data_IF_008883371724
#
_entry.id   IF_008883371724
#
_cell.length_a   1.000
_cell.length_b   1.000
_cell.length_c   1.000
_cell.angle_alpha   90.00
_cell.angle_beta   90.00
_cell.angle_gamma   90.00
#
_symmetry.space_group_name_H-M   'P 1'
#
loop_
_entity.id
_entity.type
_entity.pdbx_description
1 polymer ?
#
# COMPACT_ATOMS: atom_id res chain seq x y z
N UNK A 1 -33.86 22.11 6.18
CA UNK A 1 -32.77 23.02 6.39
C UNK A 1 -31.82 22.58 5.87
N UNK A 2 -30.54 22.83 4.95
CA UNK A 2 -29.36 22.26 4.66
C UNK A 2 -28.50 21.90 5.51
N UNK A 3 -28.25 21.15 5.59
CA UNK A 3 -27.19 19.91 6.80
C UNK A 3 -26.15 20.51 6.40
N UNK A 4 -25.57 20.96 5.32
CA UNK A 4 -24.25 21.59 5.04
C UNK A 4 -24.15 23.56 5.85
N UNK A 5 -25.29 24.09 5.77
CA UNK A 5 -25.07 25.09 6.23
C UNK A 5 -25.67 25.03 7.84
N UNK A 6 -26.07 24.21 8.25
CA UNK A 6 -25.88 23.53 10.23
C UNK A 6 -24.37 23.20 9.92
N UNK A 7 -23.65 22.82 9.33
CA UNK A 7 -21.89 22.45 9.97
C UNK A 7 -21.53 23.33 9.59
N UNK A 8 -21.40 24.63 8.67
CA UNK A 8 -20.93 25.84 8.53
C UNK A 8 -21.03 26.59 9.74
N UNK A 9 -22.22 26.46 10.29
CA UNK A 9 -22.79 27.39 11.26
C UNK A 9 -22.07 27.11 12.68
N UNK A 10 -22.05 25.42 12.80
CA UNK A 10 -21.11 25.26 14.12
C UNK A 10 -20.23 25.01 13.82
N UNK A 11 -19.17 25.38 13.25
CA UNK A 11 -17.86 25.13 12.74
C UNK A 11 -17.46 26.96 12.97
N UNK A 12 -18.38 27.75 12.35
CA UNK A 12 -18.05 29.41 12.59
C UNK A 12 -18.70 29.75 14.70
N UNK A 13 -19.22 29.07 15.42
CA UNK A 13 -19.74 29.39 16.48
C UNK A 13 -18.67 28.80 17.40
N UNK A 14 -17.59 27.84 16.73
CA UNK A 14 -16.83 27.58 17.31
C UNK A 14 -15.40 28.19 16.94
N UNK A 15 -15.36 28.73 16.15
CA UNK A 15 -14.37 29.68 15.68
C UNK A 15 -13.27 28.90 14.84
N UNK A 16 -14.12 27.93 14.17
CA UNK A 16 -12.65 26.62 13.74
C UNK A 16 -12.16 27.52 12.20
N UNK A 17 -10.84 27.14 11.88
CA UNK A 17 -10.47 27.66 10.85
C UNK A 17 -10.59 26.54 9.59
N UNK A 18 -11.08 25.38 10.02
CA UNK A 18 -11.42 24.73 8.75
C UNK A 18 -12.02 25.16 7.69
N UNK A 19 -11.94 24.23 6.33
CA UNK A 19 -12.70 25.39 5.15
C UNK A 19 -13.56 24.28 4.64
N UNK A 20 -14.85 24.62 4.24
CA UNK A 20 -16.05 23.84 3.83
C UNK A 20 -15.29 23.78 2.42
N UNK A 21 -15.34 22.65 1.22
CA UNK A 21 -15.45 22.59 -0.13
C UNK A 21 -16.30 21.78 -0.30
N UNK A 22 -17.30 22.13 -1.22
CA UNK A 22 -18.51 22.14 -1.97
C UNK A 22 -18.15 21.64 -2.97
N UNK A 23 -19.34 20.56 -3.28
CA UNK A 23 -19.09 20.46 -5.11
C UNK A 23 -18.97 21.34 -6.42
N UNK A 24 -19.67 22.41 -5.81
CA UNK A 24 -19.39 23.77 -6.56
C UNK A 24 -17.88 24.73 -6.42
N UNK A 25 -17.03 24.56 -5.38
CA UNK A 25 -16.01 25.26 -5.55
C UNK A 25 -15.15 24.78 -6.61
N UNK A 26 -14.65 25.50 -7.17
CA UNK A 26 -13.76 25.18 -7.93
C UNK A 26 -12.46 24.71 -7.56
N UNK A 27 -11.77 24.18 -6.74
CA UNK A 27 -11.01 23.44 -5.79
C UNK A 27 -11.49 21.65 -6.03
N UNK A 28 -12.81 22.11 -5.60
CA UNK A 28 -13.49 20.32 -5.66
C UNK A 28 -13.11 19.49 -6.17
N UNK A 29 -12.34 19.58 -7.49
CA UNK A 29 -11.78 18.32 -8.32
C UNK A 29 -10.25 17.97 -7.95
N UNK A 30 -9.89 19.26 -7.44
CA UNK A 30 -8.60 18.73 -6.87
C UNK A 30 -8.60 17.79 -5.20
N UNK A 31 -9.60 18.04 -4.73
CA UNK A 31 -9.80 17.40 -3.19
C UNK A 31 -9.81 16.17 -3.62
N UNK A 32 -11.18 16.04 -5.16
CA UNK A 32 -11.92 14.20 -5.06
C UNK A 32 -10.62 13.58 -6.48
N UNK A 33 -9.83 14.30 -6.63
CA UNK A 33 -8.45 13.82 -7.43
C UNK A 33 -8.55 12.27 -7.22
N UNK A 34 -8.91 11.36 -8.07
CA UNK A 34 -8.72 9.57 -7.87
C UNK A 34 -7.95 9.00 -9.03
N UNK A 35 -6.66 8.62 -8.87
CA UNK A 35 -5.78 8.43 -10.05
C UNK A 35 -6.64 6.44 -10.46
N UNK A 36 -6.91 5.89 -9.77
CA UNK A 36 -7.82 4.19 -9.78
C UNK A 36 -9.02 4.81 -10.21
N UNK A 37 -9.78 4.13 -11.62
CA UNK A 37 -10.63 4.93 -11.74
C UNK A 37 -12.47 4.04 -11.10
N UNK A 38 -11.54 2.84 -10.76
CA UNK A 38 -12.34 1.65 -10.20
C UNK A 38 -13.37 2.52 -9.34
N UNK A 39 -14.49 1.94 -8.94
CA UNK A 39 -15.81 2.78 -7.83
C UNK A 39 -14.97 4.30 -7.77
N UNK A 40 -15.63 5.11 -8.43
CA UNK A 40 -14.91 6.58 -8.30
C UNK A 40 -16.08 7.29 -7.49
N UNK A 41 -15.81 7.67 -6.50
CA UNK A 41 -16.51 8.26 -5.43
C UNK A 41 -16.60 10.09 -5.33
N UNK A 42 -17.98 10.53 -5.17
CA UNK A 42 -18.34 11.78 -5.23
C UNK A 42 -19.16 12.31 -3.80
N UNK A 43 -18.19 12.45 -2.92
CA UNK A 43 -18.61 13.35 -1.55
C UNK A 43 -19.30 14.68 -1.58
N UNK A 44 -20.32 14.69 -0.82
CA UNK A 44 -20.73 15.82 -0.68
C UNK A 44 -20.28 17.34 -0.37
N UNK A 45 -19.05 17.00 -0.08
CA UNK A 45 -17.86 17.72 -0.25
C UNK A 45 -17.05 17.58 1.02
N UNK A 46 -15.88 18.18 1.00
CA UNK A 46 -14.76 18.31 2.12
C UNK A 46 -14.49 19.02 3.07
N UNK A 47 -13.82 18.58 4.30
CA UNK A 47 -13.53 20.00 5.31
C UNK A 47 -11.80 19.87 5.36
N UNK A 48 -11.41 20.59 4.68
CA UNK A 48 -9.96 20.89 4.86
C UNK A 48 -9.73 21.33 6.52
N UNK A 49 -9.37 20.89 7.45
CA UNK A 49 -8.61 21.04 8.85
C UNK A 49 -7.42 21.76 8.67
N UNK A 50 -6.87 22.73 8.99
CA UNK A 50 -5.27 22.92 9.76
C UNK A 50 -4.61 23.28 11.04
N UNK A 51 -5.38 22.28 11.65
CA UNK A 51 -4.91 22.18 12.96
C UNK A 51 -5.68 21.10 13.64
N UNK A 52 -5.36 21.13 15.14
CA UNK A 52 -5.74 20.03 15.89
C UNK A 52 -6.74 19.86 16.54
N UNK A 53 -6.61 21.27 16.80
CA UNK A 53 -8.42 22.18 17.45
C UNK A 53 -9.21 22.29 16.10
N UNK A 54 -9.35 22.39 14.90
CA UNK A 54 -10.18 21.87 13.53
C UNK A 54 -10.36 20.91 13.82
N UNK A 55 -9.89 19.81 13.86
CA UNK A 55 -10.21 18.24 13.96
C UNK A 55 -10.98 18.25 14.97
N UNK A 56 -10.59 18.74 16.35
CA UNK A 56 -11.47 18.10 17.22
C UNK A 56 -12.77 19.16 17.29
N UNK A 57 -12.97 20.51 16.83
CA UNK A 57 -14.39 21.19 16.30
C UNK A 57 -14.98 20.41 15.20
N UNK A 58 -14.44 20.21 14.45
CA UNK A 58 -15.07 19.47 13.45
C UNK A 58 -15.62 18.18 13.14
N UNK A 59 -14.67 17.15 14.32
CA UNK A 59 -15.22 16.03 14.90
C UNK A 59 -16.77 16.01 15.38
N UNK A 60 -16.51 17.17 16.95
CA UNK A 60 -17.87 17.72 17.18
C UNK A 60 -19.04 18.05 16.44
N UNK A 61 -18.76 18.65 15.61
CA UNK A 61 -20.05 19.42 14.82
C UNK A 61 -20.93 18.12 13.79
N UNK A 62 -19.78 17.41 13.40
CA UNK A 62 -20.14 16.12 12.66
C UNK A 62 -20.83 14.99 13.32
N UNK A 63 -20.46 15.00 14.88
CA UNK A 63 -21.12 13.99 15.47
C UNK A 63 -22.51 14.62 15.42
N UNK A 64 -22.99 15.93 15.96
CA UNK A 64 -23.84 17.08 16.61
C UNK A 64 -24.86 16.87 15.03
N UNK A 65 -24.54 16.80 14.58
CA UNK A 65 -25.60 17.01 13.32
C UNK A 65 -26.07 15.51 12.38
N UNK A 66 -25.04 14.46 13.12
CA UNK A 66 -25.09 12.76 12.62
C UNK A 66 -24.34 12.78 11.76
N UNK A 67 -23.63 13.31 10.73
CA UNK A 67 -23.12 13.41 9.62
C UNK A 67 -22.33 12.41 9.52
N UNK A 68 -21.95 11.12 8.88
CA UNK A 68 -21.46 10.22 8.21
C UNK A 68 -20.11 11.10 7.37
N UNK A 69 -19.00 10.50 7.90
CA UNK A 69 -17.57 11.30 7.12
C UNK A 69 -16.23 9.86 7.35
N UNK A 70 -15.67 10.40 6.51
CA UNK A 70 -14.42 9.36 6.13
C UNK A 70 -13.07 10.53 6.46
N UNK A 71 -12.30 10.20 7.12
CA UNK A 71 -11.12 10.69 7.10
C UNK A 71 -9.91 10.65 5.95
N UNK A 72 -9.32 11.73 5.55
CA UNK A 72 -8.78 11.48 4.26
C UNK A 72 -7.31 12.00 4.48
N UNK A 73 -6.64 11.58 3.95
CA UNK A 73 -4.91 11.50 4.34
C UNK A 73 -4.69 11.51 2.96
N UNK A 74 -3.34 10.81 2.65
CA UNK A 74 -2.53 10.53 1.16
C UNK A 74 -3.68 9.81 0.06
N UNK A 75 -4.49 9.28 0.57
CA UNK A 75 -5.54 9.09 -0.33
C UNK A 75 -5.21 7.63 -1.80
N UNK A 76 -4.29 7.03 -0.88
CA UNK A 76 -3.81 5.64 -1.34
C UNK A 76 -4.47 4.43 -0.97
N UNK A 77 -5.89 4.83 -0.02
CA UNK A 77 -6.79 3.17 0.08
C UNK A 77 -7.18 2.51 -1.23
N UNK A 78 -6.62 1.37 -1.51
CA UNK A 78 -6.78 0.18 -2.46
C UNK A 78 -8.28 0.23 -2.84
N UNK A 79 -8.91 0.44 -1.69
CA UNK A 79 -10.38 0.58 -1.69
C UNK A 79 -11.27 1.68 -1.68
N UNK A 80 -10.72 3.08 -1.60
CA UNK A 80 -10.79 4.27 -1.72
C UNK A 80 -11.48 4.59 -0.11
N UNK A 81 -11.50 4.34 1.07
CA UNK A 81 -11.83 4.99 2.25
C UNK A 81 -11.27 5.61 2.76
N UNK A 82 -9.86 6.71 1.96
CA UNK A 82 -8.98 7.64 2.76
C UNK A 82 -8.73 9.19 1.84
N UNK A 83 -8.80 9.54 0.79
CA UNK A 83 -8.13 10.09 0.04
C UNK A 83 -7.62 11.77 0.45
N UNK A 84 -6.90 12.19 -0.25
CA UNK A 84 -6.04 13.80 0.30
C UNK A 84 -5.33 14.32 1.46
N UNK A 85 -3.70 14.93 1.03
CA UNK A 85 -3.26 15.32 2.55
C UNK A 85 -1.78 16.10 2.11
N UNK A 86 -0.90 16.81 2.58
CA UNK A 86 0.03 18.05 2.43
C UNK A 86 0.97 18.36 4.04
N UNK A 87 2.43 18.79 3.36
CA UNK A 87 3.07 19.03 4.76
C UNK A 87 4.18 20.33 4.70
N UNK A 88 4.53 20.25 5.61
CA UNK A 88 6.08 21.38 5.83
C UNK A 88 6.57 20.51 7.26
N UNK A 89 8.33 21.32 7.41
CA UNK A 89 9.31 20.77 7.67
C UNK A 89 9.90 21.32 8.81
N UNK A 90 10.30 20.74 10.02
CA UNK A 90 11.14 21.24 11.40
C UNK A 90 12.43 20.46 11.24
N UNK A 91 13.30 21.23 11.47
CA UNK A 91 14.59 20.95 11.43
C UNK A 91 15.33 20.62 12.58
N UNK A 92 15.01 21.38 14.08
CA UNK A 92 15.96 20.69 14.79
C UNK A 92 15.93 19.77 15.67
N UNK A 93 14.69 18.82 16.27
CA UNK A 93 14.43 18.14 16.82
C UNK A 93 14.88 16.46 16.51
N UNK A 94 14.81 16.20 15.14
CA UNK A 94 15.06 14.27 15.08
C UNK A 94 14.52 13.82 15.13
N UNK A 95 12.77 14.35 15.18
CA UNK A 95 11.10 13.51 15.77
C UNK A 95 10.27 14.15 14.58
N UNK A 96 10.34 12.85 13.63
CA UNK A 96 9.37 13.38 12.30
C UNK A 96 7.86 13.12 13.13
N UNK A 97 7.37 14.16 13.45
CA UNK A 97 5.72 13.85 13.81
C UNK A 97 5.45 14.08 12.66
N UNK A 98 4.66 13.09 12.42
CA UNK A 98 3.79 12.46 11.24
C UNK A 98 2.17 12.54 11.57
N UNK A 99 1.46 13.61 11.07
CA UNK A 99 0.29 13.50 11.37
C UNK A 99 0.21 12.79 9.94
N UNK A 100 -1.85 12.15 10.26
CA UNK A 100 -2.11 11.69 9.48
C UNK A 100 -2.46 11.92 8.13
N UNK A 101 -1.52 11.89 6.93
CA UNK A 101 -1.70 12.85 6.47
C UNK A 101 -0.39 12.93 5.17
N UNK A 102 0.54 12.78 5.12
CA UNK A 102 2.50 12.50 4.88
C UNK A 102 2.23 11.44 3.79
N UNK A 103 2.41 12.23 2.24
CA UNK A 103 2.52 11.24 0.94
C UNK A 103 4.25 11.18 1.37
N UNK A 104 4.55 9.36 1.02
CA UNK A 104 6.16 9.47 0.70
C UNK A 104 6.52 9.68 -0.66
N UNK A 105 8.19 10.64 -0.43
CA UNK A 105 8.55 11.21 -2.39
C UNK A 105 8.14 10.84 -3.40
N UNK A 106 8.09 11.61 -4.48
CA UNK A 106 8.36 11.34 -5.99
C UNK A 106 9.88 11.23 -6.44
N UNK A 107 10.41 9.73 -7.25
CA UNK A 107 10.36 10.44 -8.77
C UNK A 107 11.42 9.53 -8.98
N UNK A 108 10.97 8.94 -10.22
CA UNK A 108 11.34 8.03 -11.23
C UNK A 108 10.54 7.38 -12.47
N UNK A 109 11.17 7.94 -13.68
CA UNK A 109 10.78 7.50 -15.23
C UNK A 109 12.12 7.26 -15.56
N UNK A 110 12.93 6.54 -15.34
CA UNK A 110 14.07 6.68 -15.79
C UNK A 110 15.44 5.30 -15.47
N UNK A 111 14.71 3.98 -15.25
CA UNK A 111 15.07 2.82 -15.40
C UNK A 111 14.44 1.55 -16.04
N UNK A 112 13.88 2.17 -17.35
CA UNK A 112 13.41 1.39 -18.25
C UNK A 112 14.33 0.20 -19.36
N UNK A 113 15.90 1.08 -19.29
CA UNK A 113 16.49 0.78 -20.50
C UNK A 113 18.00 -0.01 -20.28
N UNK A 114 17.76 -0.85 -19.09
CA UNK A 114 18.97 -2.04 -19.31
C UNK A 114 18.56 -3.07 -18.73
N UNK A 115 18.74 -3.79 -19.35
CA UNK A 115 18.90 -5.64 -19.22
C UNK A 115 17.34 -6.19 -19.36
N UNK A 116 17.46 -6.94 -20.77
CA UNK A 116 16.40 -8.36 -21.55
C UNK A 116 16.78 -9.10 -20.14
N UNK A 117 16.02 -9.84 -19.39
CA UNK A 117 16.26 -10.69 -18.93
C UNK A 117 14.81 -11.83 -18.29
N UNK A 118 14.62 -12.28 -19.31
CA UNK A 118 12.92 -12.88 -19.18
C UNK A 118 13.65 -14.78 -18.86
N UNK A 119 13.70 -14.73 -17.33
CA UNK A 119 13.88 -16.10 -16.75
C UNK A 119 13.88 -15.94 -15.29
N UNK A 120 12.21 -15.69 -14.91
CA UNK A 120 11.30 -15.80 -13.97
C UNK A 120 11.81 -16.72 -13.01
N UNK A 121 11.47 -18.12 -13.07
CA UNK A 121 11.89 -18.91 -12.25
C UNK A 121 13.23 -18.92 -11.32
N UNK A 122 14.42 -19.03 -12.58
CA UNK A 122 15.68 -19.48 -12.01
C UNK A 122 15.89 -18.46 -11.04
N UNK A 123 16.26 -16.72 -11.64
CA UNK A 123 15.98 -16.10 -10.72
C UNK A 123 15.55 -15.56 -9.37
N UNK A 124 13.84 -16.36 -9.06
CA UNK A 124 13.49 -16.58 -7.95
C UNK A 124 14.00 -17.69 -7.19
N UNK A 125 14.25 -18.60 -7.67
CA UNK A 125 14.99 -20.10 -7.07
C UNK A 125 16.07 -18.96 -6.20
N UNK A 126 17.37 -17.87 -6.89
CA UNK A 126 18.11 -17.63 -6.40
C UNK A 126 17.84 -16.89 -5.44
N UNK A 127 17.22 -15.58 -5.94
CA UNK A 127 16.50 -14.84 -4.67
C UNK A 127 16.15 -15.92 -3.76
N UNK A 128 15.04 -16.75 -3.56
CA UNK A 128 14.84 -17.80 -2.56
C UNK A 128 15.86 -18.43 -1.91
N UNK A 129 16.95 -18.83 -2.25
CA UNK A 129 18.18 -19.24 -1.88
C UNK A 129 18.70 -18.40 -1.16
N UNK A 130 18.80 -16.98 -1.49
CA UNK A 130 19.46 -15.71 -1.11
C UNK A 130 18.63 -15.51 0.40
N UNK A 131 17.28 -15.67 0.60
CA UNK A 131 16.69 -15.10 1.81
C UNK A 131 16.68 -16.21 2.45
N UNK A 132 17.06 -17.63 2.31
CA UNK A 132 17.21 -18.68 2.92
C UNK A 132 18.11 -19.04 3.79
N UNK A 133 19.75 -18.04 3.68
CA UNK A 133 20.79 -18.35 4.02
C UNK A 133 20.86 -17.23 4.94
N UNK A 134 19.25 -16.42 5.41
CA UNK A 134 19.27 -15.68 6.21
C UNK A 134 20.08 -14.12 6.49
N UNK A 135 20.33 -13.40 5.22
CA UNK A 135 20.93 -11.71 4.72
C UNK A 135 20.94 -11.13 6.18
N UNK A 136 21.94 -10.46 6.33
CA UNK A 136 21.97 -9.09 7.32
C UNK A 136 20.54 -8.37 7.36
N UNK A 137 20.22 -8.27 8.57
CA UNK A 137 18.86 -7.32 8.75
C UNK A 137 19.40 -6.11 8.27
N UNK A 138 20.76 -5.36 7.62
CA UNK A 138 20.92 -4.52 6.81
C UNK A 138 20.69 -4.17 5.82
N UNK A 139 19.96 -5.23 4.81
CA UNK A 139 19.70 -5.86 3.48
C UNK A 139 18.18 -5.85 3.48
N UNK A 140 17.10 -5.30 2.68
CA UNK A 140 15.95 -5.49 2.47
C UNK A 140 15.69 -5.58 1.27
N UNK A 141 14.80 -6.65 0.74
CA UNK A 141 14.79 -7.02 -0.89
C UNK A 141 13.60 -6.38 -1.06
N UNK A 142 13.27 -6.23 -2.63
CA UNK A 142 12.03 -6.19 -3.37
C UNK A 142 12.13 -6.71 -4.26
N UNK A 143 10.84 -7.51 -5.25
CA UNK A 143 10.91 -7.82 -6.22
C UNK A 143 9.51 -7.47 -7.15
N UNK A 144 9.87 -6.59 -8.22
CA UNK A 144 8.59 -6.30 -9.13
C UNK A 144 8.31 -6.98 -10.16
N UNK A 145 7.34 -7.08 -10.67
CA UNK A 145 7.06 -7.51 -12.16
C UNK A 145 6.12 -6.99 -12.85
N UNK A 146 6.45 -6.68 -13.80
CA UNK A 146 5.62 -5.59 -14.93
C UNK A 146 4.93 -6.29 -15.78
N UNK A 147 3.52 -7.17 -15.63
CA UNK A 147 2.72 -7.80 -16.82
C UNK A 147 2.98 -7.05 -18.50
N UNK A 148 2.89 -6.00 -18.64
CA UNK A 148 3.37 -5.53 -20.10
C UNK A 148 4.34 -5.61 -20.19
N UNK A 149 5.46 -5.62 -19.25
CA UNK A 149 6.80 -5.54 -19.90
C UNK A 149 7.75 -6.78 -19.62
N UNK A 150 6.94 -8.12 -19.30
CA UNK A 150 7.40 -8.91 -18.98
C UNK A 150 8.62 -9.49 -18.21
N UNK A 151 9.17 -8.44 -17.02
CA UNK A 151 10.20 -7.92 -16.55
C UNK A 151 10.27 -8.11 -15.06
N UNK A 152 10.76 -8.42 -14.37
CA UNK A 152 11.21 -8.86 -12.75
C UNK A 152 12.70 -8.25 -12.68
N UNK A 153 12.06 -7.14 -11.91
CA UNK A 153 13.34 -6.43 -11.09
C UNK A 153 13.42 -6.99 -9.86
N UNK A 154 14.85 -7.32 -9.47
CA UNK A 154 14.79 -8.02 -8.36
C UNK A 154 16.35 -6.76 -7.80
N UNK A 155 15.51 -5.92 -6.61
CA UNK A 155 16.06 -4.98 -5.70
C UNK A 155 17.00 -4.89 -4.36
N UNK A 156 17.67 -4.83 -3.96
CA UNK A 156 18.58 -5.17 -2.80
C UNK A 156 18.80 -3.67 -2.15
N UNK A 157 18.43 -2.80 -1.12
CA UNK A 157 18.89 -1.96 -0.52
C UNK A 157 19.23 -2.24 0.90
N UNK A 158 20.61 -1.93 0.67
CA UNK A 158 21.50 -2.11 1.93
C UNK A 158 21.99 -0.38 2.86
N UNK A 159 21.22 -0.23 4.05
CA UNK A 159 21.75 0.20 4.94
C UNK A 159 22.64 0.24 5.91
N UNK A 160 24.08 -0.13 5.44
CA UNK A 160 25.03 0.20 6.52
C UNK A 160 26.20 1.68 6.33
N UNK A 161 26.87 1.88 7.78
CA UNK A 161 27.35 2.75 7.66
C UNK A 161 28.75 2.12 7.69
N UNK A 162 29.02 0.68 8.05
CA UNK A 162 30.48 0.40 7.62
C UNK A 162 30.76 0.12 6.01
N UNK A 163 31.74 0.85 5.30
CA UNK A 163 32.15 0.43 4.08
C UNK A 163 32.75 -0.82 4.08
N UNK A 164 33.39 -1.30 4.95
CA UNK A 164 33.67 -2.62 4.44
C UNK A 164 32.38 -3.99 4.97
N UNK A 165 31.76 -3.51 5.73
CA UNK A 165 30.51 -4.31 5.77
C UNK A 165 29.50 -4.32 4.90
N UNK A 166 29.52 -2.92 3.86
CA UNK A 166 28.93 -2.96 3.10
C UNK A 166 29.12 -3.60 1.73
N UNK A 167 30.30 -3.39 1.24
CA UNK A 167 31.20 -4.68 0.25
C UNK A 167 30.99 -5.87 0.68
N UNK A 168 31.11 -6.76 2.02
CA UNK A 168 30.87 -7.78 2.01
C UNK A 168 28.99 -7.88 1.65
N UNK A 169 28.18 -7.05 2.29
CA UNK A 169 26.70 -7.64 1.75
C UNK A 169 26.56 -7.44 -0.24
N UNK A 170 27.18 -6.48 -0.42
CA UNK A 170 27.30 -6.68 -2.23
C UNK A 170 27.81 -7.88 -2.60
N UNK A 171 28.77 -8.35 -1.96
CA UNK A 171 29.77 -9.65 -2.40
C UNK A 171 28.68 -11.09 -2.16
N UNK A 172 28.06 -11.11 -0.90
CA UNK A 172 27.20 -12.15 -0.46
C UNK A 172 26.18 -12.06 -1.30
N UNK A 173 25.17 -10.84 -1.88
CA UNK A 173 24.31 -10.69 -2.83
C UNK A 173 24.72 -11.33 -4.36
N UNK A 174 25.77 -11.01 -4.98
CA UNK A 174 26.59 -11.29 -6.19
C UNK A 174 26.99 -12.79 -6.13
N UNK A 175 27.34 -13.58 -5.26
CA UNK A 175 26.82 -15.42 -5.06
C UNK A 175 25.92 -15.54 -5.36
N UNK A 176 24.93 -15.42 -5.07
CA UNK A 176 23.39 -15.79 -5.72
C UNK A 176 23.44 -14.75 -7.34
N UNK A 177 23.72 -13.67 -6.97
CA UNK A 177 23.25 -12.93 -8.55
C UNK A 177 24.50 -12.41 -9.32
N UNK A 178 25.36 -13.19 -9.72
CA UNK A 178 26.99 -13.43 -10.44
C UNK A 178 26.59 -11.71 -12.06
N UNK A 179 25.36 -11.95 -12.52
CA UNK A 179 25.28 -10.74 -13.06
C UNK A 179 25.40 -9.12 -12.91
N UNK A 180 25.45 -9.58 -11.44
CA UNK A 180 25.59 -7.75 -10.56
C UNK A 180 26.64 -7.30 -10.50
N UNK A 181 26.92 -6.40 -11.78
CA UNK A 181 28.28 -6.09 -12.05
C UNK A 181 27.94 -4.27 -11.60
N UNK A 182 29.05 -3.24 -11.48
CA UNK A 182 29.50 -2.00 -10.73
C UNK A 182 28.41 -1.40 -11.10
N UNK A 183 27.98 -0.78 -12.53
CA UNK A 183 27.18 -0.52 -12.99
C UNK A 183 25.64 -0.36 -12.78
N UNK A 184 25.26 -1.74 -11.74
CA UNK A 184 23.75 -1.68 -11.34
C UNK A 184 23.99 -1.24 -9.76
N UNK A 185 25.10 -1.08 -9.09
CA UNK A 185 25.46 -0.86 -7.81
C UNK A 185 25.50 0.79 -7.51
N UNK A 186 24.77 1.32 -6.83
CA UNK A 186 24.38 2.76 -6.52
C UNK A 186 24.81 2.80 -5.17
N UNK A 187 25.91 3.79 -4.53
CA UNK A 187 26.39 4.15 -3.13
C UNK A 187 25.87 5.64 -3.01
N UNK A 188 24.64 5.96 -2.02
CA UNK A 188 24.50 6.83 -1.69
C UNK A 188 23.75 7.28 -0.65
N UNK A 189 23.34 8.85 0.05
CA UNK A 189 23.10 9.05 1.38
C UNK A 189 21.46 8.57 1.37
N UNK A 190 20.93 8.41 2.26
CA UNK A 190 19.70 7.96 2.71
C UNK A 190 18.88 8.60 1.97
N UNK A 191 18.60 9.67 2.16
CA UNK A 191 17.35 10.68 0.87
C UNK A 191 17.50 10.06 -0.27
N UNK A 192 18.91 10.58 -0.84
CA UNK A 192 18.84 10.03 -2.61
C UNK A 192 18.78 9.05 -2.80
N UNK A 193 18.44 7.62 -1.66
CA UNK A 193 18.20 6.12 -2.12
C UNK A 193 17.11 6.14 -2.09
N UNK A 194 15.90 7.16 -0.81
CA UNK A 194 14.93 7.14 -0.61
C UNK A 194 13.77 7.69 -2.07
N UNK A 195 14.02 8.84 -2.37
CA UNK A 195 14.12 9.37 -3.84
C UNK A 195 13.85 8.15 -4.63
N UNK A 196 14.69 7.52 -5.04
CA UNK A 196 15.49 6.45 -6.09
C UNK A 196 14.68 5.11 -6.07
N UNK A 197 14.44 4.54 -5.07
CA UNK A 197 13.59 3.63 -4.48
C UNK A 197 11.90 4.01 -4.31
N UNK A 198 11.50 5.11 -4.40
CA UNK A 198 10.44 5.23 -3.83
C UNK A 198 9.27 5.77 -4.96
N UNK A 199 8.25 5.10 -5.07
CA UNK A 199 6.98 4.94 -6.39
C UNK A 199 6.96 6.57 -6.77
N UNK A 200 6.92 6.34 -8.08
CA UNK A 200 6.33 7.53 -8.88
C UNK A 200 4.99 8.30 -8.40
N UNK A 201 4.42 9.11 -7.68
CA UNK A 201 2.99 9.17 -7.29
C UNK A 201 2.49 9.20 -8.34
N UNK A 202 1.19 8.86 -8.16
CA UNK A 202 -0.44 9.60 -9.51
C UNK A 202 -0.73 10.68 -9.00
N UNK A 203 -0.07 11.71 -9.82
CA UNK A 203 -0.24 13.12 -9.62
C UNK A 203 -1.61 13.14 -11.22
N UNK A 204 -2.30 14.34 -11.12
CA UNK A 204 -3.12 14.32 -12.00
C UNK A 204 -2.55 14.45 -13.18
N UNK A 205 -1.68 14.47 -13.85
CA UNK A 205 -0.74 14.29 -15.10
C UNK A 205 -0.13 12.67 -15.23
N UNK A 206 -0.92 11.76 -14.27
CA UNK A 206 -0.61 10.70 -14.63
C UNK A 206 -2.01 10.14 -15.44
N UNK A 207 -1.32 9.13 -15.98
CA UNK A 207 -2.03 8.27 -16.54
C UNK A 207 -2.98 7.61 -15.86
N UNK A 208 -4.19 7.83 -16.04
CA UNK A 208 -5.19 7.43 -14.89
C UNK A 208 -5.56 5.79 -15.41
N UNK A 209 -5.63 5.05 -14.89
CA UNK A 209 -5.97 3.66 -14.71
C UNK A 209 -7.56 2.88 -14.10
N UNK A 210 -7.80 2.29 -14.38
CA UNK A 210 -8.39 0.98 -13.53
C UNK A 210 -7.67 0.00 -12.79
N UNK A 211 -7.13 -0.09 -11.89
CA UNK A 211 -6.90 -1.08 -11.07
C UNK A 211 -7.23 -1.78 -9.95
N UNK A 212 -6.95 -3.18 -9.59
CA UNK A 212 -7.23 -3.44 -8.60
C UNK A 212 -6.02 -4.63 -8.19
N UNK A 213 -6.15 -4.39 -6.87
CA UNK A 213 -5.28 -5.64 -6.03
C UNK A 213 -5.87 -6.08 -5.04
N UNK A 214 -4.55 -6.90 -4.64
CA UNK A 214 -4.92 -8.28 -3.40
C UNK A 214 -3.54 -8.54 -2.76
N UNK A 215 -3.46 -9.13 -1.99
CA UNK A 215 -2.40 -9.50 -0.98
C UNK A 215 -2.34 -10.55 -0.56
N UNK A 216 -1.29 -11.43 -0.31
CA UNK A 216 -1.03 -12.40 0.68
C UNK A 216 -0.16 -12.70 1.05
N UNK A 217 0.47 -13.34 2.60
CA UNK A 217 1.68 -13.83 2.81
C UNK A 217 2.06 -14.82 2.48
N UNK A 218 3.41 -15.54 2.27
CA UNK A 218 4.16 -16.40 1.89
C UNK A 218 5.00 -16.89 3.77
N UNK A 219 5.15 -18.29 3.24
CA UNK A 219 5.71 -18.93 4.79
C UNK A 219 6.68 -20.08 4.48
N UNK A 220 6.74 -20.03 3.34
CA UNK A 220 7.10 -21.01 2.47
C UNK A 220 7.85 -20.91 1.65
N UNK A 221 9.42 -21.67 1.17
CA UNK A 221 10.17 -21.61 -0.04
C UNK A 221 9.44 -22.50 -0.75
N UNK A 222 9.68 -21.56 -2.31
CA UNK A 222 8.47 -22.44 -3.08
C UNK A 222 9.81 -23.46 -4.00
N UNK A 223 8.98 -24.84 -4.35
CA UNK A 223 10.25 -25.27 -5.77
C UNK A 223 9.73 -25.05 -6.61
N UNK A 224 10.67 -25.60 -7.90
CA UNK A 224 10.91 -25.54 -9.14
C UNK A 224 9.62 -25.07 -9.77
N UNK A 225 8.49 -27.14 -9.74
CA UNK A 225 7.56 -26.44 -9.89
C UNK A 225 6.14 -25.55 -9.85
N UNK A 226 6.32 -25.11 -8.30
CA UNK A 226 5.36 -24.28 -7.77
C UNK A 226 5.80 -22.54 -8.49
N UNK A 227 7.53 -22.61 -8.45
CA UNK A 227 7.76 -21.46 -9.03
C UNK A 227 7.19 -21.41 -10.84
N UNK A 228 7.54 -22.25 -12.09
CA UNK A 228 6.93 -22.56 -12.96
C UNK A 228 5.06 -22.12 -12.58
N UNK A 229 4.90 -22.63 -11.97
CA UNK A 229 3.11 -22.05 -12.07
C UNK A 229 2.80 -20.90 -11.62
N UNK A 230 3.68 -20.36 -10.87
CA UNK A 230 3.54 -19.10 -10.26
C UNK A 230 3.62 -18.10 -11.35
N UNK A 231 5.08 -18.53 -11.65
CA UNK A 231 5.26 -17.83 -13.18
C UNK A 231 4.63 -17.49 -14.73
N UNK A 232 3.50 -19.04 -14.95
CA UNK A 232 2.79 -18.78 -15.89
C UNK A 232 1.45 -18.39 -15.43
N UNK A 233 0.94 -18.73 -14.18
CA UNK A 233 -0.56 -17.81 -13.86
C UNK A 233 -0.31 -16.13 -13.92
N UNK A 234 1.52 -15.84 -14.05
CA UNK A 234 1.34 -14.10 -14.54
C UNK A 234 1.28 -13.61 -15.64
N UNK A 235 1.69 -14.78 -16.57
CA UNK A 235 1.81 -14.30 -17.82
C UNK A 235 -0.16 -14.78 -18.53
N UNK A 236 -0.50 -15.36 -17.71
CA UNK A 236 -1.73 -16.63 -18.38
C UNK A 236 -2.81 -15.10 -18.08
N UNK A 237 -2.69 -14.59 -16.74
CA UNK A 237 -3.56 -13.75 -16.42
C UNK A 237 -3.39 -11.94 -16.04
N UNK A 238 -1.94 -11.88 -16.93
CA UNK A 238 -1.65 -10.35 -17.02
C UNK A 238 -1.64 -10.05 -15.32
N UNK A 239 -0.91 -10.43 -14.78
CA UNK A 239 -1.01 -10.16 -13.52
C UNK A 239 0.35 -9.16 -13.18
N UNK A 240 0.57 -8.15 -12.10
CA UNK A 240 1.79 -7.81 -12.12
C UNK A 240 2.18 -8.00 -10.59
N UNK A 241 3.04 -7.60 -10.08
CA UNK A 241 3.91 -8.18 -8.26
C UNK A 241 4.39 -6.98 -7.90
N UNK A 242 4.35 -7.33 -6.83
CA UNK A 242 5.50 -6.71 -5.38
C UNK A 242 5.62 -7.60 -4.62
N UNK A 243 7.07 -8.32 -4.28
CA UNK A 243 7.27 -9.01 -3.23
C UNK A 243 8.16 -7.99 -2.31
N UNK A 244 8.13 -7.95 -1.18
CA UNK A 244 8.72 -7.25 -0.19
C UNK A 244 9.09 -8.61 1.13
N UNK A 245 10.34 -8.56 1.21
CA UNK A 245 10.44 -9.28 2.06
C UNK A 245 10.53 -9.10 3.63
N UNK A 246 9.99 -9.93 4.61
CA UNK A 246 8.98 -9.67 5.76
C UNK A 246 10.21 -10.18 6.85
N UNK A 247 11.84 -10.90 6.62
CA UNK A 247 12.27 -11.68 7.92
C UNK A 247 13.38 -10.97 8.78
N UNK A 248 14.10 -11.18 9.49
CA UNK A 248 14.83 -10.22 10.28
C UNK A 248 14.17 -9.65 11.51
N UNK A 249 14.32 -8.41 11.52
CA UNK A 249 13.74 -7.46 12.57
C UNK A 249 12.05 -7.61 13.04
N UNK A 250 11.62 -7.76 11.37
CA UNK A 250 10.37 -8.04 11.84
C UNK A 250 9.91 -9.12 12.28
N UNK A 251 10.38 -10.25 12.23
CA UNK A 251 10.17 -11.34 13.25
C UNK A 251 10.50 -11.93 14.28
N UNK A 252 11.68 -10.70 15.06
CA UNK A 252 11.97 -10.22 16.25
C UNK A 252 10.94 -9.99 17.36
N UNK A 253 9.95 -9.59 16.64
CA UNK A 253 8.76 -9.13 17.78
C UNK A 253 7.94 -10.35 17.58
N UNK A 254 7.22 -10.57 18.75
CA UNK A 254 6.03 -11.56 18.95
C UNK A 254 4.89 -10.59 18.14
N UNK A 255 4.19 -11.74 17.85
CA UNK A 255 2.40 -11.57 16.92
C UNK A 255 1.65 -10.93 17.21
N UNK A 256 1.78 -10.84 18.56
CA UNK A 256 0.42 -10.03 20.02
C UNK A 256 1.22 -8.35 19.91
N UNK A 257 2.29 -8.14 20.07
CA UNK A 257 2.68 -6.91 20.15
C UNK A 257 1.71 -5.91 19.87
N UNK A 258 1.33 -5.64 18.51
CA UNK A 258 1.37 -4.58 17.80
C UNK A 258 -0.50 -5.11 17.17
N UNK A 259 -0.92 -4.55 16.40
CA UNK A 259 -1.96 -4.87 15.83
C UNK A 259 -1.74 -5.57 14.54
N UNK A 260 -0.25 -5.15 13.87
CA UNK A 260 0.18 -5.80 12.93
C UNK A 260 0.50 -7.18 13.52
N UNK A 261 0.11 -8.59 13.16
CA UNK A 261 0.05 -10.28 13.29
C UNK A 261 1.47 -10.98 12.39
N UNK A 262 1.89 -10.27 11.17
CA UNK A 262 2.58 -10.81 10.41
C UNK A 262 4.11 -11.00 10.47
N UNK A 263 4.68 -11.17 11.55
CA UNK A 263 6.00 -11.91 11.81
C UNK A 263 6.81 -12.69 11.47
N UNK A 264 6.47 -14.00 11.37
CA UNK A 264 6.08 -15.70 11.01
C UNK A 264 6.13 -15.49 9.10
N UNK A 265 6.77 -14.85 8.37
CA UNK A 265 6.48 -14.51 7.00
C UNK A 265 7.88 -14.31 6.49
N UNK A 266 7.75 -15.20 4.92
CA UNK A 266 9.44 -14.89 4.52
C UNK A 266 9.24 -13.45 3.44
N UNK A 267 7.73 -13.35 3.08
CA UNK A 267 7.56 -12.22 2.60
C UNK A 267 5.78 -11.84 2.04
N UNK A 268 5.79 -10.70 1.88
CA UNK A 268 4.21 -10.45 1.48
C UNK A 268 4.12 -10.23 -0.01
N UNK A 269 3.06 -10.89 -0.43
CA UNK A 269 2.96 -10.49 -2.35
C UNK A 269 1.52 -9.72 -2.37
N UNK A 270 2.38 -8.44 -2.53
CA UNK A 270 1.20 -7.51 -3.64
C UNK A 270 0.77 -7.74 -4.98
N UNK A 271 -0.53 -8.09 -5.29
CA UNK A 271 -0.81 -8.20 -7.03
C UNK A 271 -1.55 -7.68 -7.57
N UNK A 272 -1.49 -7.04 -8.63
CA UNK A 272 -2.61 -6.13 -9.17
C UNK A 272 -2.79 -6.54 -10.94
N UNK A 273 -3.98 -6.14 -10.89
CA UNK A 273 -4.65 -6.57 -12.34
C UNK A 273 -4.82 -4.62 -12.76
N UNK A 274 -4.44 -4.61 -13.86
CA UNK A 274 -4.39 -2.78 -14.15
C UNK A 274 -4.54 -2.63 -15.46
N UNK A 275 -5.47 -1.67 -16.02
CA UNK A 275 -5.61 -1.30 -17.51
C UNK A 275 -6.16 0.25 -17.17
N UNK A 276 -5.82 0.58 -18.91
CA UNK A 276 -6.18 1.99 -18.96
C UNK A 276 -7.60 2.55 -19.75
N UNK A 277 -7.82 3.43 -20.00
CA UNK A 277 -9.26 3.42 -20.45
C UNK A 277 -8.70 3.56 -21.74
N UNK A 278 -9.83 2.94 -22.52
CA UNK A 278 -9.94 2.49 -23.80
C UNK A 278 -11.04 3.26 -24.24
N UNK A 279 -11.01 4.00 -25.46
CA UNK A 279 -12.56 4.29 -26.29
C UNK A 279 -13.98 3.44 -25.92
N UNK A 280 -13.05 2.25 -26.08
CA UNK A 280 -13.96 1.41 -26.45
C UNK A 280 -15.04 0.37 -25.45
N UNK A 281 -14.47 0.98 -24.20
CA UNK A 281 -14.99 1.32 -22.68
C UNK A 281 -15.17 2.12 -21.74
N UNK A 282 -15.79 3.39 -22.29
CA UNK A 282 -15.58 4.65 -21.67
C UNK A 282 -16.11 4.60 -20.40
N UNK A 283 -16.66 3.72 -19.90
CA UNK A 283 -17.32 3.60 -18.42
C UNK A 283 -16.15 2.35 -17.33
N UNK A 284 -15.39 1.86 -18.51
CA UNK A 284 -14.67 0.90 -17.88
C UNK A 284 -15.29 -0.70 -17.17
N UNK A 285 -16.21 -0.71 -17.52
CA UNK A 285 -17.35 -1.83 -16.95
C UNK A 285 -16.93 -3.07 -17.08
N UNK A 286 -16.59 -3.70 -18.19
CA UNK A 286 -16.30 -4.93 -18.98
C UNK A 286 -14.72 -5.09 -18.72
N UNK A 287 -13.96 -4.20 -18.75
CA UNK A 287 -12.62 -4.02 -18.00
C UNK A 287 -11.98 -4.35 -16.59
N UNK A 288 -13.33 -3.86 -15.71
CA UNK A 288 -12.97 -4.05 -14.26
C UNK A 288 -13.65 -5.74 -14.55
N UNK A 289 -15.01 -5.97 -14.86
CA UNK A 289 -15.09 -7.78 -14.67
C UNK A 289 -13.90 -8.21 -15.22
N UNK A 290 -13.31 -7.90 -16.37
CA UNK A 290 -12.19 -8.73 -16.78
C UNK A 290 -10.95 -8.74 -15.61
N UNK A 291 -10.62 -7.11 -15.31
CA UNK A 291 -9.45 -7.36 -14.36
C UNK A 291 -9.63 -8.17 -12.83
N UNK A 292 -10.92 -8.11 -12.41
CA UNK A 292 -11.37 -8.92 -10.94
C UNK A 292 -11.22 -10.75 -12.15
N UNK A 293 -12.14 -10.88 -12.48
CA UNK A 293 -11.86 -12.73 -12.87
C UNK A 293 -9.66 -12.99 -13.65
N UNK A 294 -9.81 -12.11 -13.18
CA UNK A 294 -7.90 -12.75 -14.07
C UNK A 294 -7.11 -12.50 -12.64
N UNK A 295 -7.77 -11.66 -11.22
CA UNK A 295 -7.07 -11.80 -10.38
C UNK A 295 -7.73 -12.78 -9.25
N UNK A 296 -9.11 -13.32 -9.18
CA UNK A 296 -9.64 -14.59 -9.04
C UNK A 296 -8.85 -15.77 -9.77
N UNK A 297 -8.56 -15.97 -10.97
CA UNK A 297 -8.16 -17.07 -11.78
C UNK A 297 -6.67 -17.45 -11.11
N UNK A 298 -6.04 -15.98 -11.41
CA UNK A 298 -3.99 -15.82 -10.41
C UNK A 298 -4.54 -16.25 -8.98
N UNK A 299 -5.13 -16.06 -8.23
CA UNK A 299 -5.55 -16.11 -6.61
C UNK A 299 -5.73 -17.76 -6.60
N UNK A 300 -6.74 -18.33 -7.41
CA UNK A 300 -6.87 -20.02 -6.87
C UNK A 300 -5.59 -20.34 -7.46
N UNK A 301 -4.94 -20.14 -8.65
CA UNK A 301 -4.18 -20.96 -9.66
C UNK A 301 -2.72 -20.53 -8.56
N UNK A 302 -2.75 -20.21 -7.62
CA UNK A 302 -1.36 -19.43 -6.77
C UNK A 302 -1.62 -20.07 -5.05
N UNK A 303 -2.62 -20.08 -4.63
CA UNK A 303 -3.45 -20.57 -3.76
C UNK A 303 -2.05 -21.35 -2.70
N UNK A 304 -1.58 -22.13 -2.91
CA UNK A 304 -0.49 -23.32 -2.65
C UNK A 304 0.53 -22.14 -2.05
N UNK A 305 0.87 -20.63 -2.21
CA UNK A 305 2.34 -19.88 -1.72
C UNK A 305 1.62 -19.74 -0.74
N UNK A 306 0.14 -19.52 -0.46
CA UNK A 306 -0.52 -18.62 0.60
C UNK A 306 -0.55 -18.83 1.75
N UNK A 307 -0.16 -18.46 3.03
CA UNK A 307 -0.48 -18.94 4.34
C UNK A 307 -2.11 -18.65 4.86
N UNK A 308 -2.03 -17.41 4.42
CA UNK A 308 -4.10 -17.44 4.70
C UNK A 308 -3.62 -16.18 5.62
N UNK A 309 -2.60 -15.57 5.40
CA UNK A 309 -2.94 -13.61 5.98
C UNK A 309 -2.97 -12.67 4.70
N UNK A 310 -3.36 -11.42 4.94
CA UNK A 310 -3.38 -10.42 4.28
C UNK A 310 -2.88 -9.41 4.65
N UNK A 311 -2.25 -8.13 4.38
CA UNK A 311 -2.11 -6.71 4.87
C UNK A 311 -3.37 -5.83 5.01
N UNK A 312 -3.28 -5.05 5.66
CA UNK A 312 -4.59 -4.72 6.09
C UNK A 312 -4.42 -3.14 5.03
N UNK A 313 -2.84 -2.66 4.67
CA UNK A 313 -3.05 -1.83 3.86
C UNK A 313 -3.00 -1.92 2.36
N UNK A 314 -3.04 -2.79 2.17
CA UNK A 314 -3.51 -3.57 0.54
C UNK A 314 -4.96 -4.70 1.01
N UNK A 315 -6.08 -3.20 1.10
CA UNK A 315 -7.16 -3.76 1.71
C UNK A 315 -8.11 -4.46 0.71
N UNK A 316 -9.07 -5.63 0.64
CA UNK A 316 -9.39 -6.00 -0.17
C UNK A 316 -11.43 -6.11 0.22
N UNK A 317 -12.13 -5.53 -0.15
CA UNK A 317 -13.39 -5.76 -0.30
C UNK A 317 -14.29 -6.70 -0.08
N UNK A 318 -13.63 -7.63 -1.13
CA UNK A 318 -14.22 -8.86 -1.22
C UNK A 318 -12.82 -10.12 -0.46
N UNK A 319 -12.46 -9.92 0.61
CA UNK A 319 -12.26 -10.68 1.18
C UNK A 319 -12.20 -11.73 2.39
N UNK A 320 -12.02 -13.21 2.57
CA UNK A 320 -13.09 -13.82 2.99
C UNK A 320 -12.32 -13.77 4.62
N UNK A 321 -13.46 -13.56 5.92
CA UNK A 321 -12.79 -13.49 7.24
C UNK A 321 -11.67 -12.67 7.20
N UNK A 322 -11.79 -11.07 6.59
CA UNK A 322 -11.11 -10.41 6.30
C UNK A 322 -10.13 -9.95 7.40
N UNK A 323 -10.85 -9.66 8.67
CA UNK A 323 -10.49 -9.87 10.12
C UNK A 323 -9.05 -10.68 10.11
N UNK A 324 -9.59 -11.72 10.27
CA UNK A 324 -8.41 -13.21 10.82
C UNK A 324 -7.61 -12.71 10.14
N UNK A 325 -7.60 -12.52 8.49
CA UNK A 325 -6.52 -12.28 7.69
C UNK A 325 -5.55 -11.41 7.90
N UNK A 326 -5.91 -10.02 8.35
CA UNK A 326 -5.44 -8.97 8.66
C UNK A 326 -4.82 -8.94 9.83
N UNK A 327 -5.38 -9.57 11.14
CA UNK A 327 -5.48 -8.78 12.63
C UNK A 327 -5.18 -10.82 13.24
N UNK A 328 -5.09 -11.49 12.50
CA UNK A 328 -4.86 -13.33 13.43
C UNK A 328 -5.71 -13.13 14.70
N UNK A 329 -5.21 -13.69 15.53
CA UNK A 329 -5.71 -13.49 17.08
C UNK A 329 -5.70 -11.95 17.72
N UNK A 330 -5.13 -11.20 16.90
CA UNK A 330 -5.10 -9.56 17.75
C UNK A 330 -6.68 -9.47 17.49
N UNK A 331 -7.82 -9.93 16.73
CA UNK A 331 -8.54 -9.27 16.30
C UNK A 331 -9.49 -8.42 17.56
N UNK A 332 -9.69 -9.86 18.39
CA UNK A 332 -10.22 -10.04 19.97
C UNK A 332 -9.92 -8.37 20.37
N UNK A 333 -8.32 -8.37 20.95
CA UNK A 333 -8.70 -7.23 21.51
C UNK A 333 -8.80 -6.24 20.55
N UNK A 334 -8.43 -5.38 19.54
CA UNK A 334 -9.02 -4.80 18.50
C UNK A 334 -10.34 -4.38 18.63
N UNK A 335 -11.39 -5.38 19.03
CA UNK A 335 -12.79 -5.19 19.31
C UNK A 335 -13.51 -4.30 20.24
N UNK A 336 -12.31 -5.09 21.50
CA UNK A 336 -12.21 -4.72 22.58
C UNK A 336 -11.86 -3.11 23.12
N UNK A 337 -10.71 -2.73 22.23
CA UNK A 337 -10.29 -1.65 21.83
C UNK A 337 -11.56 -0.86 21.53
N UNK A 338 -11.94 -0.81 20.50
CA UNK A 338 -12.74 -0.11 19.58
C UNK A 338 -14.25 0.05 20.26
N UNK A 339 -14.48 -0.81 21.78
CA UNK A 339 -15.55 -0.98 22.16
C UNK A 339 -15.37 -0.01 23.49
N UNK A 340 -13.67 0.42 24.08
CA UNK A 340 -13.55 1.46 24.42
C UNK A 340 -13.58 3.04 24.41
N UNK A 341 -12.75 2.96 23.53
CA UNK A 341 -12.71 4.16 22.42
C UNK A 341 -13.87 4.55 21.79
N UNK A 342 -14.42 4.05 21.26
CA UNK A 342 -15.61 4.79 20.26
C UNK A 342 -16.89 3.32 20.03
N UNK A 343 -17.20 3.23 21.50
CA UNK A 343 -18.71 3.02 21.39
C UNK A 343 -19.39 3.41 20.52
N UNK A 344 -20.07 4.15 20.18
CA UNK A 344 -20.92 4.86 18.99
C UNK A 344 -20.50 4.58 17.88
N UNK A 345 -19.68 3.94 17.51
CA UNK A 345 -19.33 3.23 15.94
C UNK A 345 -18.80 4.48 15.51
N UNK A 346 -18.45 5.81 15.23
CA UNK A 346 -18.01 6.99 14.64
C UNK A 346 -17.52 6.91 13.84
N UNK A 347 -16.38 5.79 13.99
CA UNK A 347 -15.14 6.42 13.17
C UNK A 347 -15.50 5.04 12.50
N UNK A 348 -16.35 4.71 11.28
CA UNK A 348 -16.45 3.53 10.46
C UNK A 348 -16.62 3.17 9.13
N UNK A 349 -16.05 2.57 8.48
CA UNK A 349 -16.08 2.07 6.93
C UNK A 349 -16.65 0.47 6.66
N UNK A 350 -16.18 0.63 5.67
CA UNK A 350 -16.80 -1.01 5.52
C UNK A 350 -16.33 -2.25 6.09
N UNK A 351 -14.95 -2.00 6.24
CA UNK A 351 -14.12 -3.21 6.95
C UNK A 351 -13.46 -2.59 8.20
N UNK A 352 -13.92 -1.65 8.82
CA UNK A 352 -13.68 -1.21 10.09
C UNK A 352 -13.79 -2.32 11.09
N UNK A 353 -13.14 -2.16 12.01
CA UNK A 353 -12.92 -2.47 13.52
C UNK A 353 -14.75 -2.80 13.82
N UNK A 354 -15.22 -3.69 14.11
CA UNK A 354 -16.72 -3.97 14.53
C UNK A 354 -16.83 -3.75 16.27
N UNK A 355 -18.33 -3.08 16.56
CA UNK A 355 -18.18 -3.78 17.73
C UNK A 355 -18.77 -4.75 18.25
N UNK A 356 -18.59 -5.66 17.61
CA UNK A 356 -19.17 -7.25 17.75
C UNK A 356 -18.24 -8.12 17.06
N UNK A 357 -18.14 -9.43 17.55
CA UNK A 357 -17.64 -10.57 16.86
C UNK A 357 -18.78 -11.32 15.76
N UNK A 358 -18.80 -10.91 14.91
CA UNK A 358 -20.05 -11.53 13.67
C UNK A 358 -19.26 -12.77 13.47
#
# INVERSE_FOLDING_TARGET
>A
MDKQNELTKCLETHKSTAEIIRQSNAKYDDFNFQYNLRQMKQPKGFIAVKSPRDVKVTIKCLKKLELKFTVKSGGHSFEKYSFGGYVSLDRETNIATVEAGVLLGMLTQRLLEFGNYGATVDAFSRWQCWLKNKPSNSIGSLVRYGAKSNFARFEFVIHENDYGLMLKHIDDIRAYFPEMNDKLIQISSYNETVNRVSFAYYTKNSTLSYMKSRSFYVSKFLNEQELTKFSDSLFEYNISFLLETYTGKINEIDSSHTAFCHRNSLYVLQYAASSLLTPEDPDGNETQKQLHMNLEKFRQSVQFMANGECYVNYIDSEESDPFKKFYCNNFRRLVEVKRNYDPKNIFRFPLSIPLTFN
#
